data_IF_006799387684
#
_entry.id   IF_006799387684
#
_cell.length_a   1.000
_cell.length_b   1.000
_cell.length_c   1.000
_cell.angle_alpha   90.00
_cell.angle_beta   90.00
_cell.angle_gamma   90.00
#
_symmetry.space_group_name_H-M   'P 1'
#
loop_
_entity.id
_entity.type
_entity.pdbx_description
1 polymer ?
#
# COMPACT_ATOMS: atom_id res chain seq x y z
N UNK A 1 38.97 41.92 15.01
CA UNK A 1 38.46 41.05 14.40
C UNK A 1 36.91 41.12 14.46
N UNK A 2 36.16 41.08 13.19
CA UNK A 2 34.94 41.07 12.87
C UNK A 2 33.99 40.38 13.87
N UNK A 3 33.24 40.62 13.93
CA UNK A 3 31.52 40.00 14.56
C UNK A 3 31.04 38.57 13.30
N UNK A 4 31.45 38.97 12.77
CA UNK A 4 30.82 37.78 11.63
C UNK A 4 31.78 36.49 11.26
N UNK A 5 32.81 37.01 11.68
CA UNK A 5 33.87 35.91 11.80
C UNK A 5 33.61 34.84 13.23
N UNK A 6 33.46 35.39 14.05
CA UNK A 6 32.87 34.69 15.54
C UNK A 6 31.71 34.24 15.19
N UNK A 7 30.52 34.49 14.55
CA UNK A 7 29.46 33.56 14.29
C UNK A 7 29.62 32.70 13.31
N UNK A 8 30.65 32.73 12.94
CA UNK A 8 30.73 31.58 11.80
C UNK A 8 31.56 30.25 12.95
N UNK A 9 32.74 30.78 13.44
CA UNK A 9 33.58 30.32 14.43
C UNK A 9 32.26 28.99 15.10
N UNK A 10 31.51 29.83 16.21
CA UNK A 10 30.22 28.98 16.59
C UNK A 10 29.55 28.32 15.91
N UNK A 11 29.01 28.34 14.68
CA UNK A 11 28.42 27.76 14.08
C UNK A 11 29.09 26.62 13.66
N UNK A 12 30.37 25.90 13.24
CA UNK A 12 31.49 25.44 13.15
C UNK A 12 31.37 24.31 14.48
N UNK A 13 31.45 24.54 15.67
CA UNK A 13 31.74 23.89 16.75
C UNK A 13 30.93 23.04 17.50
N UNK A 14 29.18 23.32 16.82
CA UNK A 14 28.19 22.61 17.18
C UNK A 14 28.00 20.95 16.14
N UNK A 15 29.02 21.11 14.96
CA UNK A 15 28.95 19.63 14.48
C UNK A 15 30.60 18.84 15.39
N UNK A 16 30.32 17.63 16.54
CA UNK A 16 30.96 16.96 17.09
C UNK A 16 31.28 15.69 15.83
N UNK A 17 32.10 16.72 14.88
CA UNK A 17 32.60 15.71 13.90
C UNK A 17 34.20 14.82 14.41
N UNK A 18 34.01 13.88 15.27
CA UNK A 18 35.00 12.75 15.85
C UNK A 18 35.35 12.20 14.48
N UNK A 19 36.45 13.13 13.83
CA UNK A 19 37.34 12.01 13.31
C UNK A 19 38.49 11.66 13.78
N UNK A 20 38.26 10.82 13.76
CA UNK A 20 39.60 9.67 14.50
C UNK A 20 40.36 9.04 13.36
N UNK A 21 41.44 9.55 12.98
CA UNK A 21 42.39 9.39 12.38
C UNK A 21 42.89 8.34 12.87
N UNK A 22 42.21 7.12 12.78
CA UNK A 22 42.70 5.83 13.44
C UNK A 22 42.71 5.07 12.24
N UNK A 23 43.49 4.26 11.89
CA UNK A 23 43.25 3.14 11.21
C UNK A 23 43.37 1.97 12.07
N UNK A 24 42.47 2.58 13.18
CA UNK A 24 42.16 1.21 13.29
C UNK A 24 41.70 0.08 12.94
N UNK A 25 42.58 -1.12 12.51
CA UNK A 25 41.67 -2.15 12.06
C UNK A 25 40.58 -2.71 12.81
N UNK A 26 39.56 -1.96 12.96
CA UNK A 26 38.30 -2.38 13.92
C UNK A 26 37.85 -3.52 13.08
N UNK A 27 38.15 -4.87 13.33
CA UNK A 27 37.31 -5.88 12.97
C UNK A 27 36.24 -5.65 13.81
N UNK A 28 35.31 -5.47 12.85
CA UNK A 28 33.60 -6.27 13.64
C UNK A 28 33.72 -7.25 14.05
N UNK A 29 33.90 -7.46 15.47
CA UNK A 29 33.38 -8.92 16.22
C UNK A 29 32.84 -9.47 14.89
N UNK A 30 33.03 -10.52 15.06
CA UNK A 30 32.47 -11.88 13.71
C UNK A 30 30.96 -12.02 14.56
N UNK A 31 30.31 -11.21 13.57
CA UNK A 31 28.56 -11.06 13.61
C UNK A 31 28.17 -11.92 12.23
N UNK A 32 27.58 -13.07 12.39
CA UNK A 32 27.34 -13.60 11.60
C UNK A 32 26.27 -13.20 10.75
N UNK A 33 25.32 -12.44 11.24
CA UNK A 33 24.11 -12.14 10.50
C UNK A 33 24.83 -10.99 9.61
N UNK A 34 25.42 -10.22 9.88
CA UNK A 34 26.19 -9.19 8.68
C UNK A 34 27.00 -10.16 8.04
N UNK A 35 27.52 -10.75 8.14
CA UNK A 35 28.49 -11.71 7.18
C UNK A 35 27.16 -12.54 5.86
N UNK A 36 26.33 -13.23 6.70
CA UNK A 36 25.67 -13.75 5.85
C UNK A 36 24.73 -12.62 5.02
N UNK A 37 24.44 -11.81 5.14
CA UNK A 37 23.50 -10.76 4.84
C UNK A 37 24.54 -10.24 3.36
N UNK A 38 25.70 -9.83 3.94
CA UNK A 38 26.64 -9.51 2.50
C UNK A 38 27.13 -10.77 1.61
N UNK A 39 26.88 -11.95 2.43
CA UNK A 39 27.18 -13.35 1.05
C UNK A 39 26.01 -13.29 0.72
N UNK A 40 24.62 -13.01 1.06
CA UNK A 40 23.70 -12.96 0.13
C UNK A 40 23.19 -12.13 -0.96
N UNK A 41 23.54 -10.69 -0.35
CA UNK A 41 22.84 -9.63 -1.12
C UNK A 41 24.38 -9.58 -1.94
N UNK A 42 25.45 -9.73 -1.97
CA UNK A 42 26.66 -9.40 -2.97
C UNK A 42 26.52 -9.97 -4.66
N UNK A 43 25.85 -11.12 -4.47
CA UNK A 43 25.77 -11.87 -5.72
C UNK A 43 24.82 -11.54 -6.77
N UNK A 44 23.16 -10.84 -5.86
CA UNK A 44 22.12 -10.04 -6.24
C UNK A 44 22.11 -9.42 -7.52
N UNK A 45 20.90 -9.57 -8.75
CA UNK A 45 21.15 -8.33 -9.39
C UNK A 45 19.83 -6.92 -8.98
N UNK A 46 20.68 -5.94 -9.06
CA UNK A 46 19.28 -4.86 -8.47
C UNK A 46 19.22 -4.12 -9.52
N UNK A 47 19.35 -4.33 -11.21
CA UNK A 47 19.19 -3.54 -11.91
C UNK A 47 17.56 -2.75 -11.71
N UNK A 48 16.24 -4.17 -12.04
CA UNK A 48 14.91 -3.27 -11.36
C UNK A 48 14.88 -2.87 -10.09
N UNK A 49 15.75 -2.60 -9.35
CA UNK A 49 15.68 -1.84 -8.15
C UNK A 49 16.44 -0.24 -8.63
N UNK A 50 17.25 -0.45 -8.80
CA UNK A 50 17.94 1.06 -9.44
C UNK A 50 17.20 1.35 -10.64
N UNK A 51 16.35 0.74 -11.16
CA UNK A 51 15.34 1.01 -12.34
C UNK A 51 13.90 1.94 -11.36
N UNK A 52 13.96 1.29 -10.03
CA UNK A 52 12.41 1.95 -9.87
C UNK A 52 12.83 3.14 -9.27
N UNK A 53 14.44 3.60 -9.19
CA UNK A 53 14.87 4.55 -8.37
C UNK A 53 15.39 6.08 -9.02
N UNK A 54 14.13 6.40 -9.80
CA UNK A 54 14.41 7.59 -11.18
C UNK A 54 15.54 9.19 -10.68
N UNK A 55 15.38 9.17 -9.24
CA UNK A 55 16.00 10.25 -8.35
C UNK A 55 17.36 9.61 -8.65
N UNK A 56 18.89 10.28 -9.54
CA UNK A 56 20.50 10.44 -9.37
C UNK A 56 20.21 10.24 -7.38
N UNK A 57 21.05 9.33 -7.09
CA UNK A 57 21.89 9.47 -5.89
C UNK A 57 21.89 10.71 -5.50
N UNK A 58 21.74 11.24 -4.63
CA UNK A 58 22.47 12.76 -4.35
C UNK A 58 23.99 12.11 -3.49
N UNK A 59 24.73 12.99 -3.94
CA UNK A 59 26.13 13.31 -3.18
C UNK A 59 25.80 12.86 -1.88
N UNK A 60 26.70 11.65 -1.11
CA UNK A 60 26.58 11.34 0.29
C UNK A 60 25.27 10.79 0.72
N UNK A 61 24.25 10.44 0.19
CA UNK A 61 23.23 9.36 0.58
C UNK A 61 23.63 8.17 -0.03
N UNK A 62 23.00 7.17 0.87
CA UNK A 62 22.18 5.59 0.70
C UNK A 62 22.24 5.84 -0.63
N UNK A 63 22.60 4.33 -1.21
CA UNK A 63 22.01 3.89 -2.58
C UNK A 63 20.64 3.13 -2.30
N UNK A 64 20.41 2.95 -3.42
CA UNK A 64 19.16 1.48 -3.17
C UNK A 64 19.57 0.66 -2.91
N UNK A 65 20.59 -0.65 -2.81
CA UNK A 65 21.26 -1.82 -2.67
C UNK A 65 21.73 -1.53 -1.18
N UNK A 66 21.98 -0.32 -0.49
CA UNK A 66 22.31 0.16 0.78
C UNK A 66 21.22 0.47 2.23
N UNK A 67 19.87 0.59 1.00
CA UNK A 67 18.68 0.66 1.57
C UNK A 67 18.35 -0.49 2.11
N UNK A 68 18.12 -1.31 0.95
CA UNK A 68 17.89 -2.97 0.55
C UNK A 68 18.57 -3.43 2.12
N UNK A 69 19.70 -3.47 1.93
CA UNK A 69 20.68 -4.23 3.39
C UNK A 69 20.47 -3.57 4.62
N UNK A 70 20.34 -2.20 4.36
CA UNK A 70 19.77 -1.50 6.03
C UNK A 70 18.49 -2.18 6.43
N UNK A 71 17.61 -2.33 5.41
CA UNK A 71 15.87 -2.47 6.17
C UNK A 71 16.00 -4.35 6.24
N UNK A 72 16.45 -4.98 5.45
CA UNK A 72 16.79 -6.60 5.65
C UNK A 72 17.43 -6.54 6.69
N UNK A 73 18.81 -5.64 7.25
CA UNK A 73 19.36 -5.82 8.47
C UNK A 73 19.04 -5.66 9.41
N UNK A 74 17.94 -4.93 9.28
CA UNK A 74 17.10 -4.16 10.81
C UNK A 74 16.05 -5.18 10.94
N UNK A 75 15.07 -5.97 10.29
CA UNK A 75 14.46 -6.98 10.55
C UNK A 75 15.80 -8.37 11.25
N UNK A 76 16.26 -8.25 10.63
CA UNK A 76 17.03 -9.58 11.22
C UNK A 76 17.46 -9.82 12.41
N UNK A 77 17.62 -8.05 12.94
CA UNK A 77 18.53 -7.93 14.29
C UNK A 77 17.45 -7.30 15.17
N UNK A 78 16.40 -7.59 14.94
CA UNK A 78 14.83 -7.56 15.59
C UNK A 78 14.22 -5.74 15.69
N UNK A 79 14.93 -5.18 14.70
CA UNK A 79 14.00 -3.43 14.60
C UNK A 79 13.10 -3.40 13.59
N UNK A 80 11.70 -3.65 14.32
CA UNK A 80 10.87 -3.85 13.54
C UNK A 80 10.21 -1.89 13.17
N UNK A 81 10.73 -1.37 13.47
CA UNK A 81 10.35 -0.02 13.25
C UNK A 81 11.49 0.70 12.36
N UNK A 82 10.77 1.39 11.96
CA UNK A 82 11.94 2.38 10.79
C UNK A 82 12.49 3.25 11.60
N UNK A 83 11.47 4.28 12.76
CA UNK A 83 12.97 4.80 13.60
C UNK A 83 13.59 4.34 13.85
N UNK A 84 13.63 3.23 14.81
CA UNK A 84 14.63 2.31 15.02
C UNK A 84 15.64 2.02 14.14
N UNK A 85 15.24 1.61 13.05
CA UNK A 85 16.33 1.46 11.73
C UNK A 85 17.19 2.50 11.28
N UNK A 86 16.31 3.51 10.71
CA UNK A 86 16.45 5.19 11.08
C UNK A 86 17.89 5.56 12.18
N UNK A 87 17.29 5.07 13.46
CA UNK A 87 18.19 5.13 15.04
C UNK A 87 19.68 4.85 15.05
N UNK A 88 19.31 3.17 14.80
CA UNK A 88 20.24 2.45 14.55
C UNK A 88 21.02 2.56 13.52
N UNK A 89 21.50 3.08 12.44
CA UNK A 89 22.25 3.73 11.62
C UNK A 89 23.16 5.12 11.70
N UNK A 90 22.86 5.34 12.75
CA UNK A 90 23.40 6.46 13.42
C UNK A 90 24.44 6.02 14.84
N UNK A 91 24.29 4.99 15.46
CA UNK A 91 24.89 4.56 16.64
C UNK A 91 25.28 2.96 16.78
N UNK A 92 24.22 2.05 15.13
CA UNK A 92 25.13 1.03 15.35
C UNK A 92 26.83 0.55 14.10
N UNK A 93 27.78 0.27 14.36
CA UNK A 93 28.66 0.01 14.06
C UNK A 93 28.54 -1.04 12.83
N UNK A 94 27.72 -1.96 13.12
CA UNK A 94 27.05 -2.44 11.53
C UNK A 94 26.38 -1.95 10.79
N UNK A 95 25.56 -1.30 10.91
CA UNK A 95 24.69 -0.22 10.09
C UNK A 95 25.20 1.21 9.53
N UNK A 96 26.44 1.51 10.27
CA UNK A 96 27.67 2.39 9.84
C UNK A 96 28.29 2.08 8.58
N UNK A 97 28.91 0.08 8.79
CA UNK A 97 29.52 -0.91 7.96
C UNK A 97 28.84 -0.76 6.64
N UNK A 98 27.77 -0.51 6.68
CA UNK A 98 26.44 -1.01 5.43
C UNK A 98 26.43 0.36 4.21
N UNK A 99 26.48 1.05 5.29
CA UNK A 99 26.20 2.86 5.06
C UNK A 99 27.51 3.55 4.20
N UNK A 100 28.63 2.71 4.66
CA UNK A 100 30.53 2.99 3.61
C UNK A 100 30.31 4.58 3.86
N UNK A 101 30.03 4.89 5.12
CA UNK A 101 30.23 6.54 5.22
C UNK A 101 28.96 7.61 4.85
N UNK A 102 28.36 6.59 4.10
CA UNK A 102 26.93 7.73 3.45
C UNK A 102 26.05 8.01 4.74
N UNK A 103 25.43 9.28 4.41
CA UNK A 103 24.40 9.62 5.25
C UNK A 103 23.44 8.41 6.02
N UNK A 104 23.18 8.39 7.04
CA UNK A 104 22.27 7.80 7.43
C UNK A 104 20.69 8.17 7.44
N UNK A 105 19.93 7.13 6.45
CA UNK A 105 18.49 7.46 5.96
C UNK A 105 17.61 7.89 7.08
N UNK A 106 16.92 8.86 6.47
CA UNK A 106 15.77 9.05 7.58
C UNK A 106 14.67 8.13 7.59
N UNK A 107 13.91 7.86 8.95
CA UNK A 107 12.46 7.12 8.52
C UNK A 107 11.56 7.22 7.72
N UNK A 108 11.72 8.37 7.14
CA UNK A 108 10.68 8.90 5.78
C UNK A 108 11.03 8.35 4.81
N UNK A 109 12.54 8.36 4.58
CA UNK A 109 12.96 7.84 3.49
C UNK A 109 13.20 6.44 3.23
N UNK A 110 13.55 6.00 4.59
CA UNK A 110 13.03 4.03 4.59
C UNK A 110 11.88 3.90 4.44
N UNK A 111 10.80 4.66 4.60
CA UNK A 111 9.08 4.51 4.38
C UNK A 111 8.81 4.81 2.92
N UNK A 112 9.55 5.46 2.37
CA UNK A 112 9.03 6.16 0.33
C UNK A 112 10.05 4.58 -0.04
N UNK A 113 10.99 4.06 0.35
CA UNK A 113 11.92 3.36 -0.22
C UNK A 113 11.24 1.78 -0.50
N UNK A 114 10.18 1.77 0.86
CA UNK A 114 9.94 0.43 1.03
C UNK A 114 8.30 0.30 0.07
N UNK A 115 7.89 1.35 0.19
CA UNK A 115 6.26 1.50 -0.07
C UNK A 115 6.73 1.48 -1.97
N UNK A 116 7.57 2.53 -2.44
CA UNK A 116 7.05 3.30 -3.55
C UNK A 116 8.63 2.00 -4.46
N UNK A 117 9.50 1.92 -3.75
CA UNK A 117 10.55 1.21 -4.81
C UNK A 117 10.67 -0.46 -4.47
N UNK A 118 10.30 -0.55 -3.36
CA UNK A 118 10.62 -2.14 -2.85
C UNK A 118 9.52 -2.79 -2.99
N UNK A 119 7.97 -2.23 -3.46
CA UNK A 119 6.82 -2.83 -3.65
C UNK A 119 6.63 -3.75 -5.00
N UNK A 120 5.89 -4.81 -4.96
CA UNK A 120 5.44 -5.28 -6.43
C UNK A 120 6.68 -6.32 -6.73
N UNK A 121 6.58 -5.95 -8.24
CA UNK A 121 7.49 -7.46 -8.76
C UNK A 121 9.08 -7.00 -8.43
N UNK A 122 9.83 -6.11 -8.34
CA UNK A 122 10.85 -5.82 -7.59
C UNK A 122 11.48 -6.55 -6.56
N UNK A 123 10.60 -6.53 -5.28
CA UNK A 123 10.37 -7.48 -3.84
C UNK A 123 10.37 -9.05 -4.54
N UNK A 124 9.29 -9.60 -5.38
CA UNK A 124 9.46 -10.77 -5.50
C UNK A 124 10.84 -11.16 -6.48
N UNK A 125 10.97 -10.65 -7.06
CA UNK A 125 12.42 -10.69 -7.80
C UNK A 125 13.45 -11.00 -7.38
N UNK A 126 13.97 -9.71 -6.23
CA UNK A 126 14.79 -10.00 -5.25
C UNK A 126 14.55 -11.73 -4.10
N UNK A 127 13.65 -11.83 -4.03
CA UNK A 127 13.28 -12.84 -3.38
C UNK A 127 13.55 -14.69 -4.04
N UNK A 128 13.27 -13.97 -5.17
CA UNK A 128 13.63 -15.39 -6.14
C UNK A 128 14.79 -15.73 -6.03
N UNK A 129 15.46 -14.91 -6.58
CA UNK A 129 16.87 -14.45 -6.39
C UNK A 129 17.59 -15.36 -5.27
N UNK A 130 17.13 -14.87 -4.15
CA UNK A 130 17.20 -15.87 -3.19
C UNK A 130 17.39 -16.71 -3.11
N UNK A 131 16.09 -17.52 -3.32
CA UNK A 131 15.16 -18.93 -3.24
C UNK A 131 16.64 -19.65 -4.18
N UNK A 132 16.41 -19.14 -5.50
CA UNK A 132 17.44 -19.56 -6.51
C UNK A 132 19.10 -19.78 -6.10
N UNK A 133 19.50 -18.91 -5.49
CA UNK A 133 20.60 -19.18 -4.71
C UNK A 133 20.99 -20.37 -3.76
N UNK A 134 20.03 -20.20 -2.92
CA UNK A 134 19.73 -21.33 -1.61
C UNK A 134 19.59 -22.77 -3.00
N UNK A 135 18.72 -22.98 -3.92
CA UNK A 135 18.78 -23.85 -4.67
C UNK A 135 20.01 -24.56 -4.88
N UNK A 136 21.08 -23.49 -6.00
CA UNK A 136 22.14 -24.12 -6.44
C UNK A 136 23.20 -24.04 -5.16
N UNK A 137 22.89 -24.00 -4.36
CA UNK A 137 23.60 -24.11 -2.80
C UNK A 137 23.54 -25.17 -2.28
N UNK A 138 22.61 -25.76 -2.74
CA UNK A 138 21.80 -27.47 -2.27
C UNK A 138 21.15 -26.87 -0.53
N UNK A 139 20.78 -25.75 -0.57
CA UNK A 139 20.25 -26.34 1.06
C UNK A 139 18.69 -26.05 0.94
N UNK A 140 17.95 -26.19 -0.05
CA UNK A 140 16.66 -26.34 -0.40
C UNK A 140 16.80 -26.86 -1.84
N UNK A 141 15.92 -28.01 -2.01
CA UNK A 141 15.44 -29.09 -3.02
C UNK A 141 13.83 -28.58 -3.69
N UNK A 142 12.97 -28.50 -3.18
CA UNK A 142 11.95 -28.52 -2.91
C UNK A 142 11.27 -30.14 -2.91
N UNK A 143 11.89 -30.81 -2.41
CA UNK A 143 11.56 -31.98 -2.24
C UNK A 143 10.68 -32.46 -1.29
N UNK A 144 10.71 -31.60 -0.49
CA UNK A 144 9.95 -31.99 0.73
C UNK A 144 9.44 -30.46 1.44
N UNK A 145 8.22 -29.63 0.52
CA UNK A 145 7.61 -28.57 0.72
C UNK A 145 6.66 -28.63 1.96
N UNK A 146 6.73 -28.01 3.19
CA UNK A 146 5.51 -27.87 3.97
C UNK A 146 5.41 -26.75 4.34
N UNK A 147 4.03 -27.06 4.10
CA UNK A 147 2.86 -25.00 3.44
C UNK A 147 2.07 -25.13 5.06
N UNK A 148 2.44 -24.39 5.29
CA UNK A 148 1.37 -23.73 6.82
C UNK A 148 0.81 -22.53 6.31
N UNK A 149 -0.80 -22.41 7.11
CA UNK A 149 -1.18 -20.79 6.93
C UNK A 149 -1.40 -20.22 8.32
N UNK A 150 -0.84 -19.22 8.40
CA UNK A 150 -1.50 -18.27 9.46
C UNK A 150 -2.32 -17.31 9.04
N UNK A 151 -2.89 -16.76 9.97
CA UNK A 151 -3.65 -15.58 10.09
C UNK A 151 -3.55 -14.43 10.78
N UNK A 152 -2.85 -13.11 10.55
CA UNK A 152 -2.92 -12.47 10.88
C UNK A 152 -3.70 -11.17 11.21
N UNK A 153 -3.92 -10.14 12.42
CA UNK A 153 -4.67 -9.39 12.23
C UNK A 153 -4.33 -8.25 11.32
N UNK A 154 -4.95 -7.31 10.34
CA UNK A 154 -4.57 -6.10 10.47
C UNK A 154 -5.11 -4.96 11.36
N UNK A 155 -4.49 -3.99 11.07
CA UNK A 155 -4.14 -2.61 11.94
C UNK A 155 -5.70 -1.90 10.97
N UNK A 156 -6.58 -2.56 11.20
CA UNK A 156 -7.85 -1.73 10.59
C UNK A 156 -9.33 -1.59 11.28
N UNK A 157 -10.23 -1.24 10.59
CA UNK A 157 -11.39 -1.06 12.03
C UNK A 157 -11.99 -2.22 11.69
N UNK A 158 -12.47 -2.92 12.36
CA UNK A 158 -13.15 -3.86 12.75
C UNK A 158 -15.09 -3.56 12.40
N UNK A 159 -15.04 -2.71 12.29
CA UNK A 159 -16.50 -2.25 12.10
C UNK A 159 -16.94 -1.84 10.54
N UNK A 160 -15.83 -1.28 9.92
CA UNK A 160 -15.69 -0.60 8.73
C UNK A 160 -15.59 -1.92 7.36
N UNK A 161 -16.70 -2.51 7.07
CA UNK A 161 -16.06 -4.08 6.58
C UNK A 161 -17.49 -3.79 5.22
N UNK A 162 -17.00 -4.33 3.91
CA UNK A 162 -18.01 -4.17 3.05
C UNK A 162 -18.19 -5.86 2.46
N UNK A 163 -19.52 -6.30 2.25
CA UNK A 163 -19.66 -7.85 2.11
C UNK A 163 -19.67 -7.98 0.59
N UNK A 164 -19.21 -8.63 0.00
CA UNK A 164 -19.79 -9.20 -1.86
C UNK A 164 -21.16 -9.78 -2.00
N UNK A 165 -21.71 -10.25 -0.85
CA UNK A 165 -23.04 -10.51 -1.42
C UNK A 165 -24.48 -9.58 -0.45
N UNK A 166 -23.65 -8.46 -0.04
CA UNK A 166 -24.56 -7.45 0.16
C UNK A 166 -24.62 -6.23 -1.06
N UNK A 167 -23.39 -6.47 -1.37
CA UNK A 167 -22.91 -5.25 -2.81
C UNK A 167 -24.17 -5.92 -3.75
N UNK A 168 -24.06 -7.20 -4.68
CA UNK A 168 -24.47 -7.84 -5.10
C UNK A 168 -25.85 -7.52 -5.00
N UNK A 169 -26.35 -7.97 -3.97
CA UNK A 169 -27.85 -7.90 -3.81
C UNK A 169 -28.18 -6.05 -3.69
N UNK A 170 -27.98 -5.39 -3.15
CA UNK A 170 -28.09 -4.14 -3.11
C UNK A 170 -28.44 -3.63 -4.53
N UNK A 171 -26.77 -4.15 -5.41
CA UNK A 171 -27.14 -3.79 -6.47
C UNK A 171 -28.25 -4.30 -7.64
N UNK A 172 -28.71 -5.07 -7.56
CA UNK A 172 -29.35 -6.18 -8.49
C UNK A 172 -31.14 -5.28 -7.51
N UNK A 173 -31.59 -5.03 -6.30
CA UNK A 173 -32.55 -3.75 -6.05
C UNK A 173 -32.33 -3.21 -6.60
N UNK A 174 -31.16 -2.28 -6.34
CA UNK A 174 -30.98 -0.71 -7.48
C UNK A 174 -31.38 -0.75 -8.80
N UNK A 175 -30.96 -1.88 -9.52
CA UNK A 175 -31.05 -2.15 -11.38
C UNK A 175 -32.76 -2.42 -11.55
N UNK A 176 -33.49 -3.17 -10.32
CA UNK A 176 -35.06 -3.18 -10.64
C UNK A 176 -35.61 -2.02 -10.45
N UNK A 177 -35.28 -1.13 -9.65
CA UNK A 177 -35.87 0.06 -9.11
C UNK A 177 -35.26 0.67 -10.51
N UNK A 178 -34.41 1.01 -11.12
CA UNK A 178 -34.23 1.87 -12.26
C UNK A 178 -34.84 1.39 -13.61
N UNK A 179 -35.12 0.17 -13.91
CA UNK A 179 -35.35 -0.10 -14.74
C UNK A 179 -36.91 0.26 -14.63
N UNK A 180 -37.91 -0.13 -13.71
CA UNK A 180 -39.36 0.59 -13.20
C UNK A 180 -39.27 1.93 -13.50
N UNK A 181 -38.37 2.92 -13.36
CA UNK A 181 -38.01 4.73 -13.18
C UNK A 181 -37.78 4.67 -14.39
N UNK A 182 -37.22 4.29 -15.39
CA UNK A 182 -36.98 4.40 -16.74
C UNK A 182 -38.33 4.26 -17.77
N UNK A 183 -38.84 3.20 -17.15
CA UNK A 183 -40.50 2.93 -17.89
C UNK A 183 -41.52 4.19 -17.61
N UNK A 184 -41.50 4.36 -15.95
CA UNK A 184 -42.17 5.96 -16.02
C UNK A 184 -41.61 6.78 -16.71
N UNK A 185 -40.24 7.01 -16.58
CA UNK A 185 -39.70 8.50 -17.68
C UNK A 185 -40.00 8.29 -19.01
N UNK A 186 -40.24 7.13 -19.52
CA UNK A 186 -40.14 6.69 -21.05
C UNK A 186 -41.56 7.86 -21.29
N UNK A 187 -42.36 7.03 -20.48
CA UNK A 187 -44.05 7.14 -20.43
C UNK A 187 -44.13 9.29 -20.31
N UNK A 188 -43.59 9.41 -19.17
CA UNK A 188 -43.81 10.73 -18.82
C UNK A 188 -43.56 11.85 -19.63
N UNK A 189 -42.47 11.87 -20.37
CA UNK A 189 -41.47 12.35 -21.21
C UNK A 189 -41.87 11.73 -23.11
N UNK A 190 -42.69 11.02 -22.97
CA UNK A 190 -42.82 10.75 -24.92
C UNK A 190 -41.73 10.37 -25.29
N UNK A 191 -40.57 10.03 -24.77
CA UNK A 191 -39.41 9.64 -25.66
C UNK A 191 -39.10 8.22 -25.73
N UNK A 192 -38.02 7.81 -26.69
CA UNK A 192 -37.70 6.88 -27.07
C UNK A 192 -38.91 5.51 -27.28
N UNK A 193 -38.79 4.93 -28.43
CA UNK A 193 -39.70 4.02 -28.82
C UNK A 193 -39.29 2.83 -28.23
N UNK A 194 -37.87 2.53 -27.98
CA UNK A 194 -37.22 1.06 -26.83
C UNK A 194 -37.16 1.39 -25.32
N UNK A 195 -37.33 0.85 -24.63
CA UNK A 195 -36.94 1.07 -22.89
C UNK A 195 -35.28 1.80 -22.80
N UNK A 196 -35.32 2.78 -22.92
CA UNK A 196 -33.83 3.58 -22.67
C UNK A 196 -33.11 2.99 -21.49
N UNK A 197 -31.71 2.98 -21.51
CA UNK A 197 -30.76 2.87 -20.87
C UNK A 197 -30.53 4.16 -19.64
N UNK A 198 -29.99 3.82 -18.20
CA UNK A 198 -29.84 5.07 -17.95
C UNK A 198 -29.27 6.56 -18.36
N UNK A 199 -28.02 5.90 -19.08
CA UNK A 199 -27.58 6.68 -19.94
C UNK A 199 -27.84 7.80 -20.24
N UNK A 200 -28.90 7.05 -21.38
CA UNK A 200 -29.46 7.22 -22.65
C UNK A 200 -30.83 8.37 -22.13
N UNK A 201 -31.32 8.02 -21.25
CA UNK A 201 -32.46 8.72 -20.29
C UNK A 201 -31.88 10.12 -19.77
N UNK A 202 -30.47 10.05 -19.38
CA UNK A 202 -29.76 11.33 -18.25
C UNK A 202 -29.82 11.97 -19.32
N UNK A 203 -28.99 11.47 -20.60
CA UNK A 203 -28.45 12.86 -21.66
C UNK A 203 -29.69 13.27 -22.08
N UNK A 204 -30.81 12.86 -22.78
CA UNK A 204 -32.09 12.96 -22.97
C UNK A 204 -32.56 14.28 -21.74
N UNK A 205 -32.71 14.29 -20.65
CA UNK A 205 -33.29 15.04 -20.02
C UNK A 205 -32.21 15.81 -19.74
N UNK A 206 -30.66 15.67 -19.68
CA UNK A 206 -29.60 16.84 -19.42
C UNK A 206 -29.81 18.07 -20.36
N UNK A 207 -30.16 17.20 -21.79
CA UNK A 207 -30.71 17.97 -22.74
C UNK A 207 -31.68 18.87 -22.73
N UNK A 208 -32.87 18.38 -22.34
CA UNK A 208 -33.63 18.81 -22.37
C UNK A 208 -34.27 20.31 -20.55
N UNK A 209 -33.00 19.85 -19.92
CA UNK A 209 -33.00 20.79 -18.94
C UNK A 209 -32.27 22.32 -19.68
N UNK A 210 -31.32 21.72 -20.52
CA UNK A 210 -30.74 22.87 -21.48
C UNK A 210 -31.02 23.50 -21.96
N UNK A 211 -32.09 23.05 -22.65
CA UNK A 211 -33.28 23.84 -23.55
C UNK A 211 -34.05 24.20 -22.54
N UNK A 212 -34.26 24.18 -21.29
CA UNK A 212 -35.59 24.94 -21.11
C UNK A 212 -35.37 26.05 -19.86
N UNK A 213 -33.49 26.40 -20.21
CA UNK A 213 -33.03 27.56 -20.00
C UNK A 213 -33.63 27.79 -17.78
N UNK A 214 -33.61 26.45 -17.58
CA UNK A 214 -34.07 26.51 -16.00
C UNK A 214 -32.94 26.35 -15.35
N UNK A 215 -33.05 27.49 -13.96
CA UNK A 215 -31.48 27.23 -12.84
C UNK A 215 -31.74 26.66 -12.09
N UNK A 216 -30.75 25.44 -11.65
CA UNK A 216 -30.81 24.62 -10.81
C UNK A 216 -31.09 25.04 -9.26
N UNK A 217 -32.27 24.84 -8.63
CA UNK A 217 -32.58 25.33 -7.32
C UNK A 217 -31.99 24.45 -6.46
N UNK A 218 -30.97 25.27 -5.62
CA UNK A 218 -30.60 24.94 -4.33
C UNK A 218 -30.76 25.34 -3.48
N UNK A 219 -30.79 24.53 -2.05
CA UNK A 219 -30.98 24.58 -0.77
C UNK A 219 -32.69 24.31 -0.16
N UNK A 220 -32.78 24.27 1.21
CA UNK A 220 -33.68 23.79 1.82
C UNK A 220 -35.03 25.06 1.55
N UNK A 221 -36.14 24.68 1.52
CA UNK A 221 -37.28 25.56 1.48
C UNK A 221 -37.73 26.10 -0.05
N UNK A 222 -37.36 25.91 -1.15
CA UNK A 222 -37.52 25.80 -2.76
C UNK A 222 -37.83 24.81 -3.46
N UNK A 223 -39.11 24.92 -4.08
CA UNK A 223 -39.58 24.11 -5.01
C UNK A 223 -39.33 23.85 -6.11
N UNK A 224 -38.18 22.29 -6.30
CA UNK A 224 -37.98 22.53 -7.36
C UNK A 224 -38.77 21.50 -8.61
N UNK A 225 -38.27 22.14 -9.65
CA UNK A 225 -39.06 21.12 -11.12
C UNK A 225 -39.16 19.81 -10.80
N UNK A 226 -40.20 19.14 -11.36
CA UNK A 226 -40.30 17.69 -11.31
C UNK A 226 -38.98 17.25 -12.31
N UNK A 227 -39.23 18.29 -13.62
CA UNK A 227 -37.62 17.89 -14.47
C UNK A 227 -36.37 17.42 -14.03
N UNK A 228 -36.09 19.13 -12.66
CA UNK A 228 -35.06 18.69 -11.48
C UNK A 228 -35.01 17.44 -10.90
N UNK A 229 -35.96 16.76 -10.41
CA UNK A 229 -36.17 15.75 -9.53
C UNK A 229 -35.83 14.72 -10.11
N UNK A 230 -36.48 14.31 -11.35
CA UNK A 230 -35.90 13.56 -11.97
C UNK A 230 -34.41 13.29 -12.89
N UNK A 231 -33.87 14.24 -13.10
CA UNK A 231 -32.30 14.47 -13.29
C UNK A 231 -31.45 14.23 -12.00
N UNK A 232 -31.80 14.57 -11.08
CA UNK A 232 -31.18 14.71 -9.59
C UNK A 232 -31.20 13.10 -9.48
N UNK A 233 -32.13 12.32 -9.50
CA UNK A 233 -32.62 11.05 -9.06
C UNK A 233 -32.15 9.89 -10.12
N UNK A 234 -31.91 10.50 -11.02
CA UNK A 234 -30.86 9.79 -12.40
C UNK A 234 -29.87 9.62 -12.17
N UNK A 235 -29.20 10.81 -11.84
CA UNK A 235 -27.59 11.53 -11.52
C UNK A 235 -26.99 10.68 -10.11
N UNK A 236 -27.90 10.42 -9.44
CA UNK A 236 -28.01 9.81 -8.04
C UNK A 236 -27.61 7.99 -8.04
N UNK A 237 -28.68 7.44 -9.32
CA UNK A 237 -28.74 6.44 -9.72
C UNK A 237 -26.81 5.36 -10.01
N UNK A 238 -27.01 6.91 -10.98
CA UNK A 238 -25.45 6.33 -11.92
C UNK A 238 -24.59 6.88 -10.54
N UNK A 239 -23.82 7.62 -9.90
CA UNK A 239 -23.14 7.66 -8.52
C UNK A 239 -23.60 6.42 -8.12
N UNK A 240 -24.33 5.93 -7.84
CA UNK A 240 -24.52 4.79 -6.97
C UNK A 240 -23.75 2.92 -7.56
N UNK A 241 -24.14 3.38 -8.96
CA UNK A 241 -23.75 2.99 -10.17
C UNK A 241 -22.13 2.68 -9.83
N UNK A 242 -21.28 3.95 -10.08
CA UNK A 242 -20.08 4.17 -10.05
C UNK A 242 -19.26 3.33 -8.40
N UNK A 243 -20.02 3.56 -7.59
CA UNK A 243 -19.40 3.01 -6.25
C UNK A 243 -19.81 1.35 -6.35
N UNK A 244 -20.41 1.10 -6.69
CA UNK A 244 -20.87 -0.60 -6.48
C UNK A 244 -19.72 -1.29 -7.58
N UNK A 245 -19.50 -0.42 -9.16
CA UNK A 245 -18.50 -0.86 -9.28
C UNK A 245 -17.04 -0.96 -8.99
N UNK A 246 -16.98 0.43 -8.47
CA UNK A 246 -15.82 0.31 -7.03
C UNK A 246 -15.44 -0.98 -6.44
N UNK A 247 -16.72 -0.91 -5.51
CA UNK A 247 -16.44 -2.28 -4.55
C UNK A 247 -16.79 -3.02 -5.26
N UNK A 248 -16.97 -3.48 -6.69
CA UNK A 248 -16.60 -5.27 -7.22
C UNK A 248 -14.97 -4.85 -7.61
N UNK A 249 -14.48 -4.12 -8.05
CA UNK A 249 -12.84 -3.62 -8.45
C UNK A 249 -12.34 -4.23 -7.05
N UNK A 250 -12.10 -3.42 -6.30
CA UNK A 250 -11.79 -3.83 -4.90
C UNK A 250 -12.08 -5.07 -4.18
N UNK A 251 -13.09 -5.67 -3.88
CA UNK A 251 -13.82 -7.00 -4.00
C UNK A 251 -12.68 -8.24 -4.62
N UNK A 252 -12.28 -8.04 -5.51
CA UNK A 252 -11.37 -8.91 -6.59
C UNK A 252 -11.98 -10.40 -6.64
N UNK A 253 -13.03 -10.39 -6.38
CA UNK A 253 -13.62 -11.80 -6.20
C UNK A 253 -13.65 -12.69 -4.68
N UNK A 254 -12.55 -11.51 -3.88
CA UNK A 254 -12.84 -11.84 -2.01
C UNK A 254 -14.17 -11.91 -1.72
N UNK A 255 -14.89 -12.17 -0.59
CA UNK A 255 -15.73 -12.16 0.22
C UNK A 255 -16.13 -11.38 1.29
N UNK A 256 -15.24 -10.40 1.27
CA UNK A 256 -15.40 -9.04 1.88
C UNK A 256 -13.91 -8.22 1.99
N UNK A 257 -13.57 -6.72 2.12
CA UNK A 257 -13.20 -5.72 2.70
C UNK A 257 -12.95 -5.19 3.59
N UNK A 258 -12.03 -4.37 3.92
CA UNK A 258 -12.16 -3.68 5.01
C UNK A 258 -12.23 -2.08 4.32
N UNK A 259 -12.87 -1.00 4.79
CA UNK A 259 -12.80 0.31 4.30
C UNK A 259 -11.64 0.93 4.71
N UNK A 260 -10.72 0.56 5.81
CA UNK A 260 -9.96 1.17 6.21
C UNK A 260 -8.54 0.71 5.49
N UNK A 261 -8.21 -0.76 5.52
CA UNK A 261 -7.35 -1.60 4.70
C UNK A 261 -8.04 -2.21 3.70
N UNK A 262 -8.22 -2.12 2.15
CA UNK A 262 -8.85 -2.53 1.28
C UNK A 262 -8.22 -4.46 0.71
N UNK A 263 -6.84 -4.77 1.59
CA UNK A 263 -5.99 -6.02 1.36
C UNK A 263 -6.63 -6.54 2.45
N UNK A 264 -6.90 -5.91 3.71
CA UNK A 264 -7.50 -6.98 4.63
C UNK A 264 -9.05 -7.31 4.41
N UNK A 265 -9.03 -9.07 4.84
CA UNK A 265 -10.26 -9.64 4.29
C UNK A 265 -10.64 -9.94 5.97
N UNK A 266 -12.06 -10.25 6.13
CA UNK A 266 -12.70 -10.24 7.23
C UNK A 266 -13.06 -11.62 7.28
N UNK A 267 -12.41 -12.30 8.52
CA UNK A 267 -11.98 -14.37 8.78
C UNK A 267 -11.86 -14.37 10.31
N UNK A 268 -12.49 -15.52 10.86
CA UNK A 268 -12.27 -15.78 12.02
C UNK A 268 -10.33 -15.97 12.30
N UNK A 269 -10.07 -15.30 13.31
CA UNK A 269 -8.40 -15.88 13.62
C UNK A 269 -8.44 -16.64 14.17
N UNK A 270 -7.23 -17.58 14.32
CA UNK A 270 -7.02 -18.78 15.01
C UNK A 270 -7.49 -18.61 16.80
N UNK A 271 -6.87 -17.62 17.18
CA UNK A 271 -6.88 -17.19 18.85
C UNK A 271 -8.04 -16.45 18.84
N UNK A 272 -9.10 -16.69 19.41
CA UNK A 272 -10.40 -16.13 19.53
C UNK A 272 -10.49 -16.31 21.28
N UNK A 273 -9.74 -15.49 21.84
CA UNK A 273 -9.50 -15.70 22.98
C UNK A 273 -11.22 -15.69 24.18
N UNK A 274 -11.97 -14.93 23.32
CA UNK A 274 -13.01 -14.81 23.77
C UNK A 274 -14.26 -15.84 22.86
N UNK A 275 -14.06 -16.46 22.60
CA UNK A 275 -14.78 -17.75 21.85
C UNK A 275 -16.01 -17.13 21.25
N UNK A 276 -16.44 -16.25 20.85
CA UNK A 276 -17.15 -15.62 20.19
C UNK A 276 -17.74 -15.24 18.67
N UNK A 277 -16.23 -16.04 18.35
CA UNK A 277 -16.33 -16.03 16.86
C UNK A 277 -16.43 -15.22 15.92
N UNK A 278 -16.14 -13.76 16.28
CA UNK A 278 -15.86 -12.27 15.71
C UNK A 278 -15.03 -12.55 14.48
N UNK A 279 -15.55 -11.99 13.57
CA UNK A 279 -14.60 -11.24 12.78
C UNK A 279 -13.75 -10.26 12.77
N UNK A 280 -12.68 -10.52 12.51
CA UNK A 280 -11.55 -9.46 12.32
C UNK A 280 -10.96 -9.33 10.63
N UNK A 281 -10.76 -8.03 10.62
CA UNK A 281 -9.80 -7.67 9.37
C UNK A 281 -8.78 -8.28 9.64
N UNK A 282 -8.10 -9.03 8.41
CA UNK A 282 -6.68 -9.73 8.45
C UNK A 282 -6.32 -10.50 7.25
N UNK A 283 -5.20 -10.77 7.18
CA UNK A 283 -4.21 -11.51 5.94
C UNK A 283 -3.92 -13.30 6.46
N UNK A 284 -4.21 -13.50 5.66
CA UNK A 284 -3.88 -15.30 5.47
C UNK A 284 -2.47 -15.53 4.88
N UNK A 285 -1.32 -15.41 5.45
CA UNK A 285 -0.37 -15.76 5.04
C UNK A 285 0.23 -17.24 5.06
N UNK A 286 0.48 -17.83 3.99
CA UNK A 286 1.06 -19.11 3.50
C UNK A 286 2.71 -19.04 3.18
N UNK A 287 2.98 -19.83 4.20
CA UNK A 287 4.40 -20.16 4.38
C UNK A 287 4.84 -21.27 3.89
N UNK A 288 5.94 -21.31 3.12
CA UNK A 288 6.59 -22.46 2.69
C UNK A 288 7.86 -22.80 3.68
N UNK A 289 7.42 -23.72 3.86
CA UNK A 289 9.20 -24.24 4.78
C UNK A 289 9.51 -25.35 4.11
N UNK A 290 11.11 -25.92 4.10
CA UNK A 290 12.08 -26.94 3.98
C UNK A 290 13.07 -26.75 4.37
N UNK A 291 13.07 -28.16 5.34
CA UNK A 291 14.70 -27.86 6.61
C UNK A 291 14.40 -26.79 7.41
N UNK A 292 15.33 -26.08 7.57
CA UNK A 292 15.29 -25.21 8.35
C UNK A 292 15.23 -23.56 7.69
N UNK A 293 14.98 -23.48 6.59
CA UNK A 293 14.34 -22.23 5.60
C UNK A 293 12.98 -22.35 5.39
N UNK A 294 12.64 -20.63 5.87
CA UNK A 294 10.86 -20.70 5.47
C UNK A 294 11.06 -19.60 4.70
#
# INVERSE_FOLDING_TARGET
MNQTQQRNDTAKERRLQVVLPLDLGLRLPEDKSLSLLIEITEGMDYRELYAAYERREAAGEASAKQLFQLVVFGFLNGYYSLRNISAACRYDVRMMYLLQGRKAPSHERLGDFIRNRLAGDVMENLFYQLVEKLLEQGHISFANLFVDGTKIEANANRYGFVWRNSVLKNEAKMHAQIEMKLLELQAQYNCFETPPTLENMLEHLQKRWKDSGLERVTGKGRRRSELQKDLEMLEKFQERQEKYDEHKRTLDGRPSYSKTDHDATFMRMKEDHMKNGQLKPGYNLQLGIEGEFI
#
